data_IF_261657024586
#
_entry.id   IF_261657024586
#
_cell.length_a   1.000
_cell.length_b   1.000
_cell.length_c   1.000
_cell.angle_alpha   90.00
_cell.angle_beta   90.00
_cell.angle_gamma   90.00
#
_symmetry.space_group_name_H-M   'P 1'
#
loop_
_entity.id
_entity.type
_entity.pdbx_description
1 polymer ?
#
# COMPACT_ATOMS: atom_id res chain seq x y z
N UNK A 1 35.37 -26.31 -5.87
CA UNK A 1 34.66 -25.27 -6.90
C UNK A 1 33.25 -26.41 -6.79
N UNK A 2 33.19 -27.83 -6.73
CA UNK A 2 31.14 -28.60 -6.72
C UNK A 2 30.47 -28.23 -5.91
N UNK A 3 31.48 -27.22 -4.93
CA UNK A 3 29.86 -27.26 -3.39
C UNK A 3 29.33 -25.78 -3.32
N UNK A 4 30.21 -25.10 -4.20
CA UNK A 4 29.62 -23.62 -4.36
C UNK A 4 28.42 -23.91 -5.20
N UNK A 5 28.41 -24.55 -6.12
CA UNK A 5 27.13 -24.57 -7.07
C UNK A 5 26.26 -25.40 -6.07
N UNK A 6 26.17 -26.11 -5.30
CA UNK A 6 24.99 -26.73 -4.37
C UNK A 6 24.09 -25.75 -3.81
N UNK A 7 25.15 -25.15 -3.58
CA UNK A 7 24.84 -23.71 -1.77
C UNK A 7 24.15 -22.97 -3.05
N UNK A 8 24.29 -22.39 -3.97
CA UNK A 8 23.59 -21.28 -5.19
C UNK A 8 22.50 -21.86 -5.00
N UNK A 9 22.23 -23.16 -5.81
CA UNK A 9 20.87 -24.05 -6.10
C UNK A 9 19.97 -24.14 -4.48
N UNK A 10 20.37 -24.05 -3.71
CA UNK A 10 19.77 -23.95 -2.20
C UNK A 10 19.34 -22.56 -1.95
N UNK A 11 20.25 -21.54 -2.16
CA UNK A 11 20.09 -20.20 -2.19
C UNK A 11 18.74 -20.00 -3.07
N UNK A 12 18.64 -19.91 -4.77
CA UNK A 12 17.57 -19.85 -5.61
C UNK A 12 16.61 -20.70 -4.88
N UNK A 13 16.22 -22.26 -4.76
CA UNK A 13 14.95 -22.44 -4.30
C UNK A 13 14.88 -21.93 -2.45
N UNK A 14 15.25 -21.60 -1.77
CA UNK A 14 15.16 -20.41 -0.64
C UNK A 14 14.20 -19.48 -1.34
N UNK A 15 14.62 -18.66 -2.13
CA UNK A 15 13.91 -17.77 -3.19
C UNK A 15 13.19 -18.15 -3.78
N UNK A 16 13.25 -19.25 -4.37
CA UNK A 16 12.00 -19.55 -5.23
C UNK A 16 10.87 -20.05 -4.67
N UNK A 17 10.18 -18.90 -3.93
CA UNK A 17 8.60 -18.67 -3.77
C UNK A 17 8.43 -17.85 -4.55
N UNK A 18 7.71 -18.83 -5.95
CA UNK A 18 6.67 -18.20 -6.66
C UNK A 18 5.36 -17.77 -5.89
N UNK A 19 5.86 -16.40 -5.08
CA UNK A 19 4.89 -15.69 -4.52
C UNK A 19 3.72 -15.03 -5.50
N UNK A 20 2.87 -15.73 -5.26
CA UNK A 20 1.61 -15.02 -6.52
C UNK A 20 1.72 -13.61 -6.14
N UNK A 21 2.20 -12.87 -7.17
CA UNK A 21 2.25 -11.28 -7.32
C UNK A 21 1.07 -10.79 -6.98
N UNK A 22 1.10 -10.98 -5.75
CA UNK A 22 -0.15 -9.69 -5.01
C UNK A 22 0.00 -8.49 -5.36
N UNK A 23 -0.55 -8.00 -6.20
CA UNK A 23 -0.55 -6.48 -6.57
C UNK A 23 -1.82 -5.58 -6.66
N UNK A 24 -1.76 -4.95 -5.48
CA UNK A 24 -2.81 -3.80 -5.55
C UNK A 24 -2.58 -2.57 -5.80
N UNK A 25 -3.55 -1.76 -6.22
CA UNK A 25 -3.06 -0.22 -6.78
C UNK A 25 -3.87 0.45 -6.42
N UNK A 26 -3.63 1.67 -5.78
CA UNK A 26 -4.66 2.60 -5.34
C UNK A 26 -3.85 3.62 -6.23
N UNK A 27 -5.02 4.63 -7.09
CA UNK A 27 -4.52 5.60 -7.90
C UNK A 27 -5.82 6.53 -7.32
N UNK A 28 -4.99 8.20 -7.45
CA UNK A 28 -5.87 9.14 -7.58
C UNK A 28 -5.58 10.27 -8.66
N UNK A 29 -6.77 10.65 -8.73
CA UNK A 29 -6.64 11.27 -10.19
C UNK A 29 -7.55 12.54 -10.10
N UNK A 30 -6.92 13.91 -10.13
CA UNK A 30 -7.36 15.04 -10.19
C UNK A 30 -8.86 15.40 -11.23
N UNK A 31 -10.23 16.01 -10.72
CA UNK A 31 -10.99 16.50 -11.51
C UNK A 31 -10.47 17.68 -12.32
N UNK A 32 -10.72 17.81 -13.52
CA UNK A 32 -10.47 18.95 -14.16
C UNK A 32 -10.80 20.23 -13.83
N UNK A 33 -10.57 21.29 -13.69
CA UNK A 33 -10.61 22.53 -13.79
C UNK A 33 -11.65 23.12 -12.34
N UNK A 34 -12.03 22.58 -11.43
CA UNK A 34 -12.85 22.63 -10.26
C UNK A 34 -11.88 22.02 -9.17
N UNK A 35 -11.17 22.35 -8.31
CA UNK A 35 -9.82 21.62 -7.57
C UNK A 35 -10.78 21.30 -6.13
N UNK A 36 -12.27 21.06 -6.16
CA UNK A 36 -12.63 20.49 -4.82
C UNK A 36 -12.91 19.15 -4.67
N UNK A 37 -12.51 17.89 -5.63
CA UNK A 37 -13.04 16.69 -5.66
C UNK A 37 -11.98 15.52 -6.19
N UNK A 38 -11.13 15.31 -5.43
CA UNK A 38 -10.50 14.21 -5.90
C UNK A 38 -10.98 12.97 -5.52
N UNK A 39 -10.86 12.23 -6.74
CA UNK A 39 -11.46 10.63 -7.02
C UNK A 39 -10.15 9.77 -6.77
N UNK A 40 -10.45 9.10 -5.69
CA UNK A 40 -9.40 7.90 -5.47
C UNK A 40 -10.25 6.87 -5.68
N UNK A 41 -9.01 5.76 -7.04
CA UNK A 41 -9.81 4.63 -6.90
C UNK A 41 -8.96 3.66 -6.57
N UNK A 42 -9.14 2.16 -5.95
CA UNK A 42 -8.36 0.99 -5.55
C UNK A 42 -8.82 -0.49 -6.42
N UNK A 43 -7.76 -0.66 -6.90
CA UNK A 43 -7.99 -2.06 -7.51
C UNK A 43 -7.32 -2.93 -6.99
N UNK A 44 -7.86 -4.06 -6.50
CA UNK A 44 -7.25 -5.70 -5.85
C UNK A 44 -6.99 -6.11 -7.17
N UNK A 45 -5.52 -6.07 -7.17
CA UNK A 45 -5.11 -7.08 -8.53
C UNK A 45 -4.44 -7.83 -7.67
N UNK A 46 -4.52 -8.38 -6.63
CA UNK A 46 -4.36 -9.83 -5.57
C UNK A 46 -5.12 -11.12 -6.04
N UNK A 47 -4.69 -12.51 -5.25
CA UNK A 47 -5.44 -13.02 -5.07
C UNK A 47 -6.01 -13.28 -3.83
N UNK A 48 -5.99 -12.09 -3.35
CA UNK A 48 -6.65 -12.32 -1.58
C UNK A 48 -7.63 -11.40 -1.28
N UNK A 49 -8.59 -11.19 -0.48
CA UNK A 49 -9.63 -10.38 -0.63
C UNK A 49 -9.06 -9.56 0.49
N UNK A 50 -9.58 -8.31 -0.19
CA UNK A 50 -8.99 -6.61 0.99
C UNK A 50 -10.14 -6.34 2.21
N UNK A 51 -9.54 -6.83 3.52
CA UNK A 51 -10.82 -6.46 4.03
C UNK A 51 -10.71 -5.14 4.83
N UNK A 52 -9.96 -4.43 4.57
CA UNK A 52 -9.35 -2.89 5.37
C UNK A 52 -8.47 -2.41 4.21
N UNK A 53 -9.37 -0.99 3.96
CA UNK A 53 -7.77 -0.06 3.42
C UNK A 53 -7.92 1.15 4.50
N UNK A 54 -6.55 1.49 5.30
CA UNK A 54 -5.69 2.59 5.41
C UNK A 54 -5.43 3.54 4.85
N UNK A 55 -5.45 4.64 4.56
CA UNK A 55 -4.63 5.85 4.34
C UNK A 55 -3.97 6.86 5.07
N UNK A 56 -2.95 7.42 5.36
CA UNK A 56 -1.83 7.66 6.12
C UNK A 56 -1.64 8.57 5.25
N UNK A 57 -1.58 10.32 5.74
CA UNK A 57 -1.18 11.27 5.18
C UNK A 57 -0.58 12.07 5.87
N UNK A 58 -0.07 11.25 7.34
CA UNK A 58 0.56 12.18 8.35
C UNK A 58 2.28 12.56 7.77
N UNK A 59 2.57 11.92 6.88
CA UNK A 59 3.93 12.06 6.09
C UNK A 59 3.96 12.72 5.32
N UNK A 60 2.52 13.04 4.47
CA UNK A 60 2.47 13.87 3.20
C UNK A 60 2.20 15.46 3.89
N UNK A 61 3.10 16.10 2.88
CA UNK A 61 3.43 17.76 3.61
C UNK A 61 2.78 18.28 2.15
N UNK A 62 2.06 19.12 2.49
CA UNK A 62 1.44 20.23 1.77
C UNK A 62 2.31 21.20 0.97
N UNK A 63 2.02 22.05 0.43
CA UNK A 63 2.65 23.40 0.42
C UNK A 63 2.62 24.29 1.36
N UNK A 64 1.62 24.20 2.18
CA UNK A 64 1.40 25.21 3.09
C UNK A 64 2.56 24.63 4.69
N UNK A 65 3.20 23.49 4.17
CA UNK A 65 3.79 22.18 5.42
C UNK A 65 3.16 21.96 6.90
N UNK A 66 2.11 21.69 6.41
CA UNK A 66 0.93 20.73 7.11
C UNK A 66 0.73 19.35 6.37
N UNK A 67 0.15 18.62 7.13
CA UNK A 67 -0.25 17.33 6.67
C UNK A 67 -1.68 17.54 5.87
N UNK A 68 -1.60 16.54 4.88
CA UNK A 68 -3.44 16.38 4.35
C UNK A 68 -4.64 15.70 5.20
N UNK A 69 -5.19 16.21 4.94
CA UNK A 69 -6.57 15.51 5.96
C UNK A 69 -7.72 15.86 4.99
N UNK A 70 -8.50 15.39 5.70
CA UNK A 70 -9.86 14.66 5.03
C UNK A 70 -10.46 15.66 5.46
N UNK A 71 -11.23 16.29 4.52
CA UNK A 71 -12.68 17.12 5.50
C UNK A 71 -13.83 16.24 4.63
N UNK A 72 -14.75 16.30 6.49
CA UNK A 72 -15.76 15.74 6.15
C UNK A 72 -16.04 14.22 5.97
N UNK A 73 -16.82 13.28 5.27
CA UNK A 73 -17.42 12.47 4.88
C UNK A 73 -17.00 12.21 3.80
N UNK A 74 -15.89 11.14 2.79
CA UNK A 74 -16.20 10.90 1.65
C UNK A 74 -17.90 10.82 0.58
N UNK A 75 -17.75 11.57 -0.68
CA UNK A 75 -18.93 11.71 -1.24
C UNK A 75 -18.40 10.50 -2.39
N UNK A 76 -19.47 10.31 -3.68
CA UNK A 76 -19.31 9.32 -4.64
C UNK A 76 -18.72 7.98 -4.19
N UNK A 77 -19.09 7.05 -3.60
CA UNK A 77 -18.62 5.98 -2.88
C UNK A 77 -19.29 4.58 -4.01
N UNK A 78 -18.15 3.97 -4.20
CA UNK A 78 -18.52 3.19 -5.63
C UNK A 78 -18.04 1.98 -5.18
N UNK A 79 -19.25 1.12 -4.15
CA UNK A 79 -18.58 0.05 -3.45
C UNK A 79 -17.99 -1.40 -4.61
N UNK A 80 -17.50 -2.13 -4.11
CA UNK A 80 -16.51 -3.53 -4.58
C UNK A 80 -17.66 -4.43 -5.44
N UNK A 81 -17.63 -5.21 -6.30
CA UNK A 81 -18.80 -6.04 -6.41
C UNK A 81 -19.34 -7.04 -5.63
N UNK A 82 -20.65 -6.77 -4.78
CA UNK A 82 -21.09 -7.87 -3.85
C UNK A 82 -20.71 -7.65 -2.41
N UNK A 83 -19.83 -6.14 -2.30
CA UNK A 83 -19.19 -6.40 -1.03
C UNK A 83 -19.66 -4.24 -0.84
N UNK A 84 -19.51 -4.18 0.18
CA UNK A 84 -20.32 -2.78 0.63
C UNK A 84 -18.24 -2.09 1.09
N UNK A 85 -18.08 -0.97 1.05
CA UNK A 85 -16.98 -0.15 1.79
C UNK A 85 -17.61 0.96 2.77
N UNK A 86 -17.22 0.71 3.98
CA UNK A 86 -17.51 1.33 5.03
C UNK A 86 -16.36 2.80 5.43
N UNK A 87 -16.72 4.21 5.50
CA UNK A 87 -15.53 4.97 5.74
C UNK A 87 -15.76 4.96 7.56
N UNK A 88 -14.39 5.21 7.98
CA UNK A 88 -14.10 5.36 9.14
C UNK A 88 -12.70 6.37 8.85
N UNK A 89 -12.46 7.06 10.63
CA UNK A 89 -11.39 7.59 10.60
C UNK A 89 -12.10 9.19 10.00
N UNK A 90 -10.65 10.24 10.43
CA UNK A 90 -10.58 11.44 10.26
C UNK A 90 -9.63 12.13 10.12
N UNK A 91 -8.80 13.44 9.57
CA UNK A 91 -8.12 14.18 9.73
C UNK A 91 -6.58 13.34 8.29
N UNK A 92 -5.77 13.22 8.82
CA UNK A 92 -4.61 12.87 8.19
C UNK A 92 -4.82 11.19 8.28
N UNK A 93 -5.46 10.30 9.05
CA UNK A 93 -5.66 9.22 8.86
C UNK A 93 -7.19 8.55 8.79
N UNK A 94 -7.33 7.96 7.85
CA UNK A 94 -8.58 7.58 7.49
C UNK A 94 -8.75 6.27 6.61
N UNK A 95 -9.96 5.63 6.57
CA UNK A 95 -9.93 3.99 5.79
C UNK A 95 -11.58 3.46 5.50
N UNK A 96 -11.05 2.70 5.08
CA UNK A 96 -12.65 1.83 4.72
C UNK A 96 -12.62 0.59 4.70
N UNK A 97 -13.31 -0.04 5.75
CA UNK A 97 -13.15 -1.65 6.14
C UNK A 97 -14.87 -1.96 4.97
N UNK A 98 -14.55 -2.95 4.45
CA UNK A 98 -14.86 -4.15 3.63
C UNK A 98 -15.53 -5.49 3.39
N UNK A 99 -16.95 -5.39 3.55
CA UNK A 99 -17.34 -6.60 3.59
C UNK A 99 -16.79 -7.23 2.37
N UNK A 100 -16.87 -7.51 1.21
CA UNK A 100 -16.20 -8.16 0.09
C UNK A 100 -15.36 -7.24 -0.99
N UNK A 101 -14.16 -6.99 -1.02
CA UNK A 101 -13.22 -6.46 -1.90
C UNK A 101 -12.59 -7.87 -2.88
N UNK A 102 -13.17 -8.61 -3.22
CA UNK A 102 -11.59 -9.72 -3.89
C UNK A 102 -11.24 -9.35 -5.11
N UNK A 103 -10.80 -10.68 -5.59
CA UNK A 103 -9.84 -10.34 -6.98
C UNK A 103 -10.36 -9.57 -8.43
N UNK A 104 -9.91 -8.77 -8.43
CA UNK A 104 -9.97 -7.78 -9.97
C UNK A 104 -11.26 -7.11 -9.82
N UNK A 105 -11.95 -6.92 -8.21
CA UNK A 105 -12.83 -5.89 -8.14
C UNK A 105 -12.30 -4.32 -8.26
N UNK A 106 -13.34 -3.58 -8.00
CA UNK A 106 -12.65 -2.06 -8.00
C UNK A 106 -13.59 -1.65 -6.60
N UNK A 107 -12.76 -0.43 -6.11
CA UNK A 107 -13.41 0.26 -5.50
C UNK A 107 -13.70 2.10 -5.47
N UNK A 108 -14.10 2.75 -5.66
CA UNK A 108 -13.68 4.46 -5.63
C UNK A 108 -14.65 5.15 -4.70
N UNK A 109 -13.98 6.22 -4.52
CA UNK A 109 -14.24 7.88 -3.62
C UNK A 109 -14.28 8.56 -3.98
N UNK A 110 -14.79 10.02 -4.07
CA UNK A 110 -14.33 11.24 -4.17
C UNK A 110 -14.51 12.21 -2.47
N UNK A 111 -13.94 13.05 -2.83
CA UNK A 111 -13.14 13.62 -0.94
C UNK A 111 -12.77 14.90 -1.72
N UNK A 112 -12.77 15.75 -1.06
CA UNK A 112 -12.00 17.26 -0.37
C UNK A 112 -11.00 17.15 0.12
N UNK A 113 -9.86 17.03 -0.38
CA UNK A 113 -8.84 17.17 0.45
C UNK A 113 -8.36 18.45 0.88
N UNK A 114 -8.21 18.84 2.18
CA UNK A 114 -8.14 20.19 2.79
C UNK A 114 -6.55 19.60 3.23
N UNK A 115 -5.41 21.04 3.97
CA UNK A 115 -4.66 20.89 4.67
C UNK A 115 -5.09 20.86 6.13
N UNK A 116 -4.02 20.66 6.77
CA UNK A 116 -4.16 20.87 8.40
C UNK A 116 -4.49 22.20 9.06
N UNK A 117 -4.10 23.09 8.12
CA UNK A 117 -4.13 24.67 8.28
C UNK A 117 -5.33 25.84 7.90
N UNK A 118 -5.49 25.13 6.57
CA UNK A 118 -6.28 25.98 5.76
C UNK A 118 -7.75 25.11 5.18
N UNK A 119 -8.79 25.21 5.43
CA UNK A 119 -10.26 24.63 5.16
C UNK A 119 -10.39 24.94 3.84
N UNK A 120 -9.72 25.57 2.75
CA UNK A 120 -10.08 25.76 1.57
C UNK A 120 -8.52 25.57 0.68
N UNK A 121 -7.83 24.70 1.17
CA UNK A 121 -6.15 24.41 0.53
C UNK A 121 -7.06 23.82 -0.78
N UNK A 122 -6.64 23.72 -1.90
CA UNK A 122 -6.77 23.27 -3.18
C UNK A 122 -5.69 22.42 -2.97
N UNK A 123 -6.31 21.42 -2.94
CA UNK A 123 -4.80 19.89 -2.92
C UNK A 123 -5.00 19.21 -4.04
N UNK A 124 -4.07 19.14 -4.41
CA UNK A 124 -3.56 18.16 -5.92
C UNK A 124 -2.91 16.74 -5.92
N UNK A 125 -2.79 15.96 -7.13
CA UNK A 125 -2.30 15.15 -6.67
C UNK A 125 -1.11 14.47 -6.24
N UNK A 126 -0.31 15.60 -6.16
CA UNK A 126 1.25 16.33 -5.85
C UNK A 126 1.29 16.07 -4.44
N UNK A 127 -0.12 16.49 -3.78
CA UNK A 127 0.07 16.83 -2.23
C UNK A 127 0.06 15.62 -1.83
N UNK A 128 -0.12 14.31 -2.18
CA UNK A 128 -0.32 12.61 -1.76
C UNK A 128 0.72 12.44 -1.81
N UNK A 129 1.90 12.78 -2.58
CA UNK A 129 3.24 11.81 -2.70
C UNK A 129 3.91 11.44 -1.11
N UNK A 130 4.22 10.43 -0.58
CA UNK A 130 4.17 10.01 0.80
C UNK A 130 3.40 9.73 1.77
N UNK A 131 1.98 10.08 1.00
CA UNK A 131 1.05 9.67 2.22
C UNK A 131 1.51 7.68 1.71
N UNK A 132 0.92 6.94 2.77
CA UNK A 132 1.19 5.15 2.98
C UNK A 132 -0.24 4.89 2.77
N UNK A 133 -0.66 4.09 1.96
CA UNK A 133 -1.42 3.13 1.89
C UNK A 133 -0.96 1.88 2.37
N UNK A 134 -2.00 0.87 3.20
CA UNK A 134 -2.03 -0.32 4.13
C UNK A 134 -3.28 -1.08 3.53
N UNK A 135 -3.34 -1.68 2.98
CA UNK A 135 -4.23 -2.96 2.93
C UNK A 135 -3.87 -4.10 3.69
N UNK A 136 -5.42 -4.49 4.87
CA UNK A 136 -5.39 -5.15 5.52
C UNK A 136 -5.81 -6.44 4.30
N UNK A 137 -5.09 -7.69 4.12
CA UNK A 137 -5.70 -9.01 3.18
C UNK A 137 -5.90 -10.00 3.87
N UNK A 138 -6.44 -11.32 3.32
CA UNK A 138 -6.81 -12.32 4.32
C UNK A 138 -5.02 -13.34 4.45
N UNK A 139 -4.07 -12.61 3.70
CA UNK A 139 -3.27 -13.58 3.46
C UNK A 139 -2.01 -11.80 3.97
N UNK A 140 -1.99 -10.94 5.07
CA UNK A 140 -1.35 -10.24 5.62
C UNK A 140 -1.75 -8.87 5.18
N UNK A 141 -0.78 -8.09 5.46
CA UNK A 141 -0.49 -6.18 5.33
C UNK A 141 0.43 -6.41 3.92
N UNK A 142 -0.52 -5.78 3.31
CA UNK A 142 0.51 -5.06 2.14
C UNK A 142 0.65 -3.36 2.50
N UNK A 143 1.59 -2.88 2.07
CA UNK A 143 1.79 -1.18 2.09
C UNK A 143 2.86 -0.78 0.57
N UNK A 144 2.09 0.47 0.41
CA UNK A 144 2.47 0.88 -0.94
C UNK A 144 2.49 2.79 -0.52
N UNK A 145 3.67 3.61 -0.81
CA UNK A 145 3.73 5.13 -0.70
C UNK A 145 3.00 5.34 -2.34
N UNK A 146 2.49 6.58 -2.16
CA UNK A 146 2.18 7.07 -3.52
C UNK A 146 2.75 7.98 -3.75
N UNK A 147 3.53 7.66 -5.31
CA UNK A 147 4.49 8.37 -6.42
C UNK A 147 3.94 8.86 -8.05
N UNK A 148 4.52 9.84 -8.39
CA UNK A 148 4.02 10.64 -9.54
C UNK A 148 3.98 9.42 -10.55
N UNK A 149 2.30 9.53 -11.01
CA UNK A 149 2.56 8.65 -12.57
C UNK A 149 3.10 9.31 -13.82
N UNK A 150 4.32 9.29 -14.20
CA UNK A 150 5.05 9.65 -15.66
C UNK A 150 5.14 11.17 -15.04
N UNK A 151 4.74 12.30 -16.06
CA UNK A 151 4.76 13.37 -15.86
C UNK A 151 3.61 14.03 -15.54
N UNK A 152 2.35 13.55 -15.11
CA UNK A 152 1.07 14.42 -15.25
C UNK A 152 1.14 14.95 -13.81
N UNK A 153 -0.59 15.31 -13.26
CA UNK A 153 -0.72 15.45 -11.98
C UNK A 153 -1.03 13.62 -11.09
N UNK A 154 -1.38 12.91 -11.57
CA UNK A 154 -1.85 11.48 -10.98
C UNK A 154 -0.76 11.12 -10.15
N UNK A 155 -1.08 10.51 -9.12
CA UNK A 155 -0.42 9.45 -8.31
C UNK A 155 -0.93 8.39 -7.81
N UNK A 156 -0.21 6.94 -7.92
CA UNK A 156 -0.44 5.54 -7.43
C UNK A 156 0.08 5.34 -6.36
N UNK A 157 0.16 4.34 -5.93
CA UNK A 157 0.67 3.49 -4.90
C UNK A 157 0.06 1.91 -5.02
N UNK A 158 1.43 1.60 -5.63
CA UNK A 158 1.34 -0.11 -5.77
C UNK A 158 1.86 -0.72 -4.28
N UNK A 159 0.78 -1.65 -4.26
CA UNK A 159 0.97 -2.12 -2.83
C UNK A 159 1.75 -3.63 -2.71
N UNK A 160 2.89 -3.66 -1.84
CA UNK A 160 3.56 -4.89 -1.40
C UNK A 160 3.44 -5.64 -0.20
N UNK A 161 3.60 -7.17 -0.11
CA UNK A 161 3.56 -7.57 1.30
C UNK A 161 4.82 -6.93 2.04
N UNK A 162 4.23 -6.42 3.64
CA UNK A 162 5.23 -6.14 4.61
C UNK A 162 5.27 -7.17 5.49
N UNK A 163 7.01 -7.46 5.18
CA UNK A 163 7.67 -8.77 5.70
C UNK A 163 7.38 -8.83 6.82
N UNK A 164 6.40 -10.03 7.50
CA UNK A 164 6.27 -10.29 8.89
C UNK A 164 7.66 -10.75 9.91
N UNK A 165 7.91 -9.59 10.90
CA UNK A 165 9.47 -9.48 11.83
C UNK A 165 9.59 -11.35 12.23
N UNK A 166 9.12 -12.34 12.09
CA UNK A 166 8.90 -13.86 12.57
C UNK A 166 9.69 -14.27 11.21
N UNK A 167 9.06 -13.95 9.94
CA UNK A 167 9.88 -14.28 8.76
C UNK A 167 11.30 -13.63 8.49
N UNK A 168 11.84 -12.41 8.94
CA UNK A 168 13.10 -11.89 8.88
C UNK A 168 13.89 -12.52 10.23
N UNK A 169 13.30 -13.09 11.38
CA UNK A 169 13.82 -13.78 12.43
C UNK A 169 14.56 -14.89 12.02
N UNK A 170 13.43 -15.72 11.00
CA UNK A 170 13.10 -16.94 10.83
C UNK A 170 14.73 -17.10 9.61
N UNK A 171 14.71 -16.10 8.34
CA UNK A 171 15.78 -16.25 7.70
C UNK A 171 17.38 -16.08 8.24
N UNK A 172 17.29 -15.08 9.56
CA UNK A 172 18.20 -14.76 9.91
C UNK A 172 19.20 -15.65 10.84
N UNK A 173 18.20 -16.44 11.51
CA UNK A 173 17.96 -17.66 12.27
C UNK A 173 19.02 -18.95 11.27
N UNK A 174 17.92 -19.02 10.23
CA UNK A 174 18.70 -20.04 9.03
C UNK A 174 19.96 -19.44 8.54
N UNK A 175 20.42 -18.07 8.13
CA UNK A 175 21.93 -17.51 8.37
C UNK A 175 22.89 -18.24 9.03
N UNK A 176 22.18 -17.89 10.48
CA UNK A 176 23.41 -18.36 11.60
C UNK A 176 23.50 -19.56 11.86
N UNK A 177 22.89 -20.64 11.84
CA UNK A 177 22.97 -21.96 11.68
C UNK A 177 23.80 -22.49 10.19
N UNK A 178 23.54 -21.94 9.10
CA UNK A 178 24.56 -21.97 8.17
C UNK A 178 25.55 -21.77 8.52
N UNK A 179 26.01 -20.41 8.94
CA UNK A 179 27.47 -20.11 9.15
C UNK A 179 28.19 -20.79 10.04
N UNK A 180 27.49 -21.43 11.43
CA UNK A 180 27.80 -22.22 12.68
C UNK A 180 28.36 -23.47 11.84
N UNK A 181 27.88 -24.49 10.80
CA UNK A 181 27.78 -25.73 10.30
C UNK A 181 28.98 -25.48 9.04
N UNK A 182 29.16 -24.07 8.31
CA UNK A 182 30.34 -23.82 8.08
C UNK A 182 31.65 -23.69 8.57
N UNK A 183 31.96 -22.84 9.56
CA UNK A 183 32.56 -22.77 11.06
C UNK A 183 33.19 -24.43 11.43
N UNK A 184 32.21 -24.78 11.73
CA UNK A 184 32.59 -26.41 12.24
C UNK A 184 33.41 -27.13 11.18
N UNK A 185 33.06 -26.93 9.75
CA UNK A 185 33.79 -27.98 8.46
C UNK A 185 35.55 -27.32 8.56
N UNK A 186 35.41 -26.06 8.62
CA UNK A 186 36.80 -25.56 8.85
C UNK A 186 37.83 -25.88 9.60
N UNK A 187 37.21 -25.82 10.88
CA UNK A 187 37.97 -26.13 12.33
C UNK A 187 38.16 -28.04 12.22
#
# INVERSE_FOLDING_TARGET
>A
MKQLSKFAVALSLAFGYTQAFAAASIFVTEPGADGFHIETGGFNGSSYEITKLVFDFSTAITSDGSALVIDGTPTSVTNPSGGTATFFGSGSVFGFDFTSFNTFDTFSFTWDPDSALNPDFGATGLDFIGGIVTAYTTNGLYSGSFQLVGSGPDVAAALSPVPEPVSSASFLAGLGVLGLIAARRRS
#
